data_IF_921045119472
#
_entry.id   IF_921045119472
#
_cell.length_a   1.000
_cell.length_b   1.000
_cell.length_c   1.000
_cell.angle_alpha   90.00
_cell.angle_beta   90.00
_cell.angle_gamma   90.00
#
_symmetry.space_group_name_H-M   'P 1'
#
loop_
_entity.id
_entity.type
_entity.pdbx_description
1 polymer ?
#
# COMPACT_ATOMS: atom_id res chain seq x y z
N UNK A 1 -7.00 -1.13 15.68
CA UNK A 1 -6.63 -0.71 14.54
C UNK A 1 -6.13 0.38 13.44
N UNK A 2 -6.32 1.74 14.14
CA UNK A 2 -5.83 3.04 13.73
C UNK A 2 -4.00 2.46 13.12
N UNK A 3 -3.46 1.74 14.54
CA UNK A 3 -1.41 1.13 14.46
C UNK A 3 -1.58 0.28 12.88
N UNK A 4 -2.42 -0.32 12.59
CA UNK A 4 -2.29 -0.89 11.09
C UNK A 4 -2.37 -0.24 9.81
N UNK A 5 -3.16 0.46 10.10
CA UNK A 5 -2.94 2.13 8.59
C UNK A 5 -1.58 3.31 8.93
N UNK A 6 -1.51 3.24 10.07
CA UNK A 6 -0.03 4.14 10.34
C UNK A 6 1.08 3.27 10.04
N UNK A 7 1.06 1.86 10.26
CA UNK A 7 2.23 0.67 10.13
C UNK A 7 2.53 0.93 8.66
N UNK A 8 1.00 0.53 7.53
CA UNK A 8 0.76 0.18 6.11
C UNK A 8 1.84 1.71 5.92
N UNK A 9 1.33 2.71 5.93
CA UNK A 9 1.49 4.17 6.05
C UNK A 9 2.97 4.33 5.67
N UNK A 10 3.48 4.76 7.23
CA UNK A 10 5.31 4.16 7.19
C UNK A 10 5.75 3.23 6.44
N UNK A 11 5.29 2.11 6.12
CA UNK A 11 6.09 1.34 5.24
C UNK A 11 6.05 1.54 3.80
N UNK A 12 4.65 2.20 3.39
CA UNK A 12 4.83 2.84 2.16
C UNK A 12 5.54 4.06 2.16
N UNK A 13 5.96 4.87 3.11
CA UNK A 13 7.20 6.14 3.11
C UNK A 13 8.59 5.39 2.81
N UNK A 14 8.78 4.81 3.76
CA UNK A 14 10.17 4.01 3.91
C UNK A 14 10.73 3.05 2.65
N UNK A 15 9.78 2.05 2.84
CA UNK A 15 10.37 1.33 1.47
C UNK A 15 10.38 2.04 -0.09
N UNK A 16 11.50 1.37 -0.72
CA UNK A 16 11.39 1.62 -2.11
C UNK A 16 10.03 1.14 -2.76
N UNK A 17 9.56 2.03 -3.78
CA UNK A 17 8.29 2.01 -4.85
C UNK A 17 8.66 2.50 -6.10
N UNK A 18 7.98 1.26 -6.65
CA UNK A 18 7.88 1.59 -8.42
C UNK A 18 6.94 1.98 -9.02
N UNK A 19 6.76 2.69 -9.81
CA UNK A 19 5.79 3.37 -10.78
C UNK A 19 4.51 2.63 -11.26
N UNK A 20 4.86 1.14 -11.39
CA UNK A 20 4.09 0.29 -11.66
C UNK A 20 4.52 -0.80 -10.43
N UNK A 21 3.41 -0.97 -9.61
CA UNK A 21 3.39 -2.53 -8.70
C UNK A 21 2.44 -2.82 -7.54
N UNK A 22 2.29 -4.09 -6.87
CA UNK A 22 1.70 -4.99 -6.65
C UNK A 22 2.00 -4.65 -4.91
N UNK A 23 2.47 -4.60 -4.57
CA UNK A 23 2.50 -4.21 -2.45
C UNK A 23 1.78 -5.26 -1.90
N UNK A 24 2.08 -6.68 -1.28
CA UNK A 24 1.54 -7.19 -0.81
C UNK A 24 1.82 -7.05 0.92
N UNK A 25 0.87 -6.91 1.79
CA UNK A 25 1.49 -6.90 3.46
C UNK A 25 0.59 -8.02 3.92
N UNK A 26 0.86 -8.73 4.80
CA UNK A 26 0.22 -9.87 5.64
C UNK A 26 0.47 -9.05 6.96
N UNK A 27 -0.82 -9.97 7.60
CA UNK A 27 -1.45 -9.08 9.09
C UNK A 27 -1.26 -10.20 9.84
N UNK A 28 -0.60 -10.67 11.26
CA UNK A 28 -0.42 -12.28 11.55
C UNK A 28 -0.67 -11.53 13.05
N UNK A 29 -1.46 -11.32 13.90
CA UNK A 29 -1.98 -11.63 15.19
C UNK A 29 -1.87 -10.22 15.68
N UNK A 30 -2.33 -9.23 14.40
CA UNK A 30 -2.37 -8.01 14.56
C UNK A 30 -1.18 -7.00 14.01
N UNK A 31 0.02 -8.09 14.00
CA UNK A 31 1.84 -7.36 13.28
C UNK A 31 1.57 -7.38 11.75
N UNK A 32 1.82 -6.31 11.17
CA UNK A 32 1.83 -6.06 9.50
C UNK A 32 3.43 -6.52 9.58
N UNK A 33 3.31 -7.02 8.55
CA UNK A 33 4.88 -7.40 7.77
C UNK A 33 4.40 -7.42 6.11
N UNK A 34 5.40 -6.92 5.34
CA UNK A 34 5.39 -6.89 4.06
C UNK A 34 6.45 -7.68 3.42
N UNK A 35 5.43 -8.54 2.08
CA UNK A 35 5.95 -9.73 1.60
C UNK A 35 6.99 -9.22 0.27
N UNK A 36 7.19 -10.05 -0.70
CA UNK A 36 8.07 -9.85 -1.87
C UNK A 36 7.02 -8.74 -2.39
N UNK A 37 6.91 -7.97 -3.55
CA UNK A 37 6.01 -7.20 -4.09
C UNK A 37 5.32 -8.38 -5.26
N UNK A 38 4.52 -8.85 -5.53
CA UNK A 38 3.53 -9.11 -6.39
C UNK A 38 3.97 -8.85 -7.75
N UNK A 39 4.27 -7.98 -8.09
CA UNK A 39 4.70 -7.20 -9.08
C UNK A 39 5.61 -6.24 -9.50
N UNK A 40 6.70 -5.83 -10.08
CA UNK A 40 7.40 -3.84 -9.94
C UNK A 40 8.16 -4.06 -11.38
N UNK A 41 7.48 -2.87 -11.80
CA UNK A 41 8.45 -2.32 -12.73
C UNK A 41 8.23 -0.59 -12.78
N UNK A 42 8.94 -0.15 -13.78
CA UNK A 42 9.28 1.46 -14.05
C UNK A 42 10.47 1.77 -13.36
N UNK A 43 9.82 3.36 -12.70
CA UNK A 43 10.79 3.91 -12.11
C UNK A 43 10.45 4.39 -10.31
N UNK A 44 11.21 4.34 -9.41
CA UNK A 44 11.29 4.80 -8.63
C UNK A 44 10.45 5.68 -8.24
N UNK A 45 9.39 5.92 -7.32
CA UNK A 45 8.58 6.74 -6.61
C UNK A 45 9.34 8.00 -6.40
N UNK A 46 9.20 9.34 -6.17
CA UNK A 46 9.64 9.84 -5.44
C UNK A 46 8.88 10.43 -4.60
N UNK A 47 9.23 11.06 -2.96
CA UNK A 47 8.33 11.23 -2.03
C UNK A 47 7.02 12.18 -2.32
N UNK A 48 6.90 12.72 -3.19
CA UNK A 48 5.56 13.13 -3.42
C UNK A 48 4.46 12.31 -3.90
N UNK A 49 5.00 11.18 -4.78
CA UNK A 49 4.20 9.94 -5.37
C UNK A 49 3.51 8.81 -4.66
N UNK A 50 4.67 8.75 -3.44
CA UNK A 50 5.03 7.84 -1.90
C UNK A 50 3.63 8.20 -1.44
N UNK A 51 3.46 9.72 -1.00
CA UNK A 51 1.88 10.48 -0.65
C UNK A 51 0.92 10.63 -1.27
N UNK A 52 0.81 10.24 -2.33
CA UNK A 52 -0.19 10.02 -3.18
C UNK A 52 -0.74 8.11 -2.36
N UNK A 53 0.32 7.34 -2.39
CA UNK A 53 0.02 6.43 -2.36
C UNK A 53 -0.38 6.16 -0.62
N UNK A 54 -0.03 7.18 0.29
CA UNK A 54 -0.58 7.11 1.62
C UNK A 54 -1.63 7.68 1.60
N UNK A 55 -2.40 8.75 0.81
CA UNK A 55 -3.54 9.20 0.97
C UNK A 55 -4.49 8.09 0.30
N UNK A 56 -4.28 7.40 -0.31
CA UNK A 56 -5.18 6.49 -1.17
C UNK A 56 -5.25 5.29 0.01
N UNK A 57 -4.48 4.78 0.90
CA UNK A 57 -4.61 4.37 1.77
C UNK A 57 -5.20 4.37 2.82
N UNK A 58 -5.11 6.01 3.04
CA UNK A 58 -5.82 6.92 4.30
C UNK A 58 -7.14 6.76 4.29
N UNK A 59 -7.57 7.28 2.77
CA UNK A 59 -9.19 7.56 2.22
C UNK A 59 -10.01 6.17 2.16
N UNK A 60 -9.16 5.30 1.73
CA UNK A 60 -10.04 3.85 1.32
C UNK A 60 -9.75 2.74 2.77
N UNK A 61 -9.29 3.19 3.54
CA UNK A 61 -8.94 2.23 4.80
C UNK A 61 -9.78 2.90 6.14
N UNK A 62 -9.62 4.22 5.86
CA UNK A 62 -10.52 5.18 6.86
C UNK A 62 -11.64 4.27 7.27
N UNK A 63 -12.80 3.79 6.51
CA UNK A 63 -13.98 3.58 6.94
C UNK A 63 -14.17 1.76 6.97
N UNK A 64 -12.97 0.84 6.78
CA UNK A 64 -12.66 -0.22 6.77
C UNK A 64 -11.87 -1.08 8.40
N UNK A 65 -12.76 -2.12 8.65
CA UNK A 65 -11.81 -2.54 9.67
C UNK A 65 -10.84 -3.23 9.04
N UNK A 66 -9.73 -3.79 9.49
CA UNK A 66 -8.50 -4.36 8.65
C UNK A 66 -8.76 -5.60 9.87
N UNK A 67 -8.64 -6.78 9.23
CA UNK A 67 -8.48 -8.15 10.43
C UNK A 67 -7.11 -7.98 11.26
N UNK A 68 -6.94 -8.55 12.21
CA UNK A 68 -6.56 -9.10 13.01
C UNK A 68 -5.42 -9.69 12.09
N UNK A 69 -6.15 -11.05 11.58
CA UNK A 69 -5.04 -11.74 10.68
C UNK A 69 -5.66 -11.78 9.20
N UNK A 70 -5.24 -11.32 8.09
CA UNK A 70 -5.46 -11.69 6.69
C UNK A 70 -4.01 -10.68 6.02
N UNK A 71 -4.57 -10.20 4.73
CA UNK A 71 -3.69 -9.71 3.71
C UNK A 71 -4.17 -8.40 3.46
N UNK A 72 -3.42 -7.55 2.68
CA UNK A 72 -3.67 -6.25 2.02
C UNK A 72 -2.91 -5.97 0.56
N UNK A 73 -3.16 -6.20 -0.10
CA UNK A 73 -2.59 -6.10 -1.40
C UNK A 73 -3.12 -4.81 -2.23
N UNK A 74 -1.95 -3.71 -2.20
CA UNK A 74 -2.00 -2.35 -2.78
C UNK A 74 -1.11 -2.50 -4.27
N UNK A 75 -2.61 -2.60 -5.69
CA UNK A 75 -2.55 -2.38 -6.46
C UNK A 75 -2.04 -0.91 -7.46
N UNK A 76 -1.04 -0.50 -7.66
CA UNK A 76 -0.78 1.00 -8.31
C UNK A 76 -0.23 0.57 -9.43
N UNK A 77 -0.32 2.17 -10.77
CA UNK A 77 0.47 2.83 -11.40
C UNK A 77 0.27 3.93 -11.72
N UNK A 78 1.20 4.23 -11.69
CA UNK A 78 1.86 6.09 -11.64
C UNK A 78 2.42 6.25 -13.07
N UNK A 79 1.71 7.18 -14.27
CA UNK A 79 2.51 8.20 -15.03
C UNK A 79 3.31 8.92 -14.71
N UNK A 80 4.04 9.36 -15.75
CA UNK A 80 5.34 10.52 -15.58
C UNK A 80 4.49 12.12 -15.43
N UNK A 81 3.10 12.11 -16.34
CA UNK A 81 2.85 13.26 -16.31
C UNK A 81 1.44 13.60 -15.70
N UNK A 82 0.76 12.75 -15.31
CA UNK A 82 -0.68 12.46 -14.64
C UNK A 82 -0.52 12.02 -13.10
N UNK A 83 0.46 11.42 -12.56
CA UNK A 83 0.19 10.90 -11.41
C UNK A 83 -0.11 9.43 -10.92
N UNK A 84 -0.76 9.47 -10.39
CA UNK A 84 -1.52 8.17 -9.55
C UNK A 84 -2.51 7.84 -10.78
N UNK A 85 -2.75 7.13 -11.91
CA UNK A 85 -3.72 6.56 -12.99
C UNK A 85 -4.46 5.99 -12.77
N UNK A 86 -3.91 4.67 -11.52
CA UNK A 86 -4.71 3.27 -11.57
C UNK A 86 -4.23 3.25 -9.45
N UNK A 87 -5.04 2.98 -8.85
CA UNK A 87 -4.95 2.65 -7.62
C UNK A 87 -6.09 1.86 -7.12
N UNK A 88 -6.35 0.38 -6.64
CA UNK A 88 -7.08 -0.40 -5.89
C UNK A 88 -5.79 -0.67 -4.49
N UNK A 89 -6.59 -1.24 -3.42
CA UNK A 89 -6.60 -1.99 -2.06
C UNK A 89 -7.56 -2.96 -1.92
N UNK A 90 -6.96 -4.20 -1.91
CA UNK A 90 -7.53 -5.50 -1.67
C UNK A 90 -7.34 -5.51 -0.18
N UNK A 91 -8.47 -6.13 0.78
CA UNK A 91 -7.83 -6.43 2.00
C UNK A 91 -8.97 -7.77 1.97
N UNK A 92 -8.38 -8.65 2.62
CA UNK A 92 -8.80 -10.53 2.84
C UNK A 92 -8.55 -10.97 3.97
N UNK A 93 -9.45 -11.73 4.65
CA UNK A 93 -9.09 -12.35 6.00
C UNK A 93 -8.39 -13.52 5.78
N UNK A 94 -7.75 -14.02 7.03
CA UNK A 94 -7.50 -15.72 6.53
C UNK A 94 -8.91 -16.26 7.75
#
# INVERSE_FOLDING_TARGET
MKQAIAALNEMISQSPSYSNASRHFIIQSGKLSETKPIRFDGYLLTEKEKEFLVDLVRKKLSKRDIPVDGEVILDYQFSLNAGLTDGSIHVYNF
#
